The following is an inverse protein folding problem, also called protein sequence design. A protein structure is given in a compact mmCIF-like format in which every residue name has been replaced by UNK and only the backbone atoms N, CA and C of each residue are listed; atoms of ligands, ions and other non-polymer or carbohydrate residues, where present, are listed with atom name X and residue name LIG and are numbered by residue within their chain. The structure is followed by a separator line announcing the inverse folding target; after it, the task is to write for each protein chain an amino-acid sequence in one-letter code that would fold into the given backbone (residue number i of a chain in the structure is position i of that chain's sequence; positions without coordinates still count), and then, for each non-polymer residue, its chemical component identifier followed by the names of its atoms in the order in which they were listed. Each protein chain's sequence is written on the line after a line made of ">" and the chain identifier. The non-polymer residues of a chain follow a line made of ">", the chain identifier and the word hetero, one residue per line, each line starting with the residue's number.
data_IF_253666713212
#
_entry.id   IF_253666713212
#
_cell.length_a   1.000
_cell.length_b   1.000
_cell.length_c   1.000
_cell.angle_alpha   90.00
_cell.angle_beta   90.00
_cell.angle_gamma   90.00
#
_symmetry.space_group_name_H-M   'P 1'
#
loop_
_entity.id
_entity.type
_entity.pdbx_description
1 polymer ?
#
# COMPACT_ATOMS: atom_id res chain seq x y z
N UNK A 1 -8.20 0.78 12.03
CA UNK A 1 -8.02 -0.46 11.41
C UNK A 1 -8.84 -1.60 12.25
N UNK A 2 -8.79 -1.57 11.93
CA UNK A 2 -9.45 -2.93 12.24
C UNK A 2 -8.77 -3.89 12.16
N UNK A 3 -8.27 -4.34 12.41
CA UNK A 3 -7.62 -5.74 12.70
C UNK A 3 -8.21 -6.12 11.56
N UNK A 4 -7.69 -6.95 10.98
CA UNK A 4 -8.42 -8.19 9.99
C UNK A 4 -8.78 -9.23 10.84
N UNK A 5 -9.98 -9.88 11.23
CA UNK A 5 -9.45 -11.27 11.85
C UNK A 5 -11.25 -11.94 11.78
N UNK A 6 -11.00 -13.34 12.33
CA UNK A 6 -12.49 -13.28 12.65
C UNK A 6 -13.00 -13.42 13.94
N UNK A 7 -14.22 -12.62 14.02
CA UNK A 7 -15.38 -12.00 15.33
C UNK A 7 -15.98 -12.96 15.18
N UNK A 8 -16.26 -13.61 16.78
CA UNK A 8 -17.67 -14.31 16.77
C UNK A 8 -18.32 -13.29 17.42
N UNK A 9 -19.38 -13.03 16.92
CA UNK A 9 -20.61 -11.77 16.96
C UNK A 9 -21.95 -12.70 17.58
N UNK A 10 -23.02 -12.32 17.96
CA UNK A 10 -24.14 -12.78 18.29
C UNK A 10 -25.12 -11.93 17.27
N UNK A 11 -26.56 -12.51 16.65
CA UNK A 11 -27.56 -11.53 16.17
C UNK A 11 -27.63 -10.72 17.10
N UNK A 12 -27.89 -9.23 16.36
CA UNK A 12 -28.41 -8.06 17.31
C UNK A 12 -27.78 -7.49 18.20
N UNK A 13 -25.81 -7.63 18.07
CA UNK A 13 -24.62 -6.98 18.74
C UNK A 13 -24.27 -5.54 17.89
N UNK A 14 -24.72 -4.62 18.68
CA UNK A 14 -24.58 -3.17 18.52
C UNK A 14 -23.22 -3.12 17.61
N UNK A 15 -23.76 -2.15 16.79
CA UNK A 15 -22.38 -2.01 15.79
C UNK A 15 -21.06 -1.01 16.81
N UNK A 16 -21.70 -0.96 17.38
CA UNK A 16 -20.36 0.16 18.29
C UNK A 16 -19.78 -0.68 19.13
N UNK A 17 -20.51 -2.22 19.46
CA UNK A 17 -19.73 -2.60 20.65
C UNK A 17 -18.59 -3.95 19.24
N UNK A 18 -19.22 -4.16 17.69
CA UNK A 18 -18.42 -4.71 16.90
C UNK A 18 -17.33 -3.58 16.33
N UNK A 19 -17.36 -2.51 16.57
CA UNK A 19 -16.16 -1.48 15.54
C UNK A 19 -14.96 -1.44 17.32
N UNK A 20 -15.75 -1.83 18.41
CA UNK A 20 -14.82 -1.66 19.56
C UNK A 20 -14.24 -2.90 19.33
N UNK A 21 -14.73 -3.93 19.64
CA UNK A 21 -14.04 -5.29 19.47
C UNK A 21 -12.77 -5.49 18.27
N UNK A 22 -12.84 -5.02 17.05
CA UNK A 22 -12.06 -4.64 15.91
C UNK A 22 -10.96 -3.84 16.23
N UNK A 23 -11.30 -2.79 16.94
CA UNK A 23 -10.03 -1.31 17.44
C UNK A 23 -9.61 -1.80 18.29
N UNK A 24 -9.76 -2.43 19.54
CA UNK A 24 -9.37 -3.68 20.78
C UNK A 24 -8.69 -4.96 19.69
N UNK A 25 -8.98 -5.24 19.03
CA UNK A 25 -7.87 -6.22 18.75
C UNK A 25 -6.88 -5.58 18.01
N UNK A 26 -6.96 -4.76 17.19
CA UNK A 26 -5.89 -3.60 16.64
C UNK A 26 -4.71 -3.32 17.82
N UNK A 27 -4.85 -2.79 18.56
CA UNK A 27 -4.47 -2.27 20.08
C UNK A 27 -3.77 -3.70 20.60
N UNK A 28 -4.61 -4.86 20.90
CA UNK A 28 -3.90 -6.10 20.98
C UNK A 28 -2.92 -6.54 20.94
N UNK A 29 -2.85 -6.43 19.18
CA UNK A 29 -1.85 -6.99 18.48
C UNK A 29 -0.55 -6.22 17.97
N UNK A 30 -0.94 -4.95 17.19
CA UNK A 30 -0.31 -4.15 16.96
C UNK A 30 0.51 -2.91 18.08
N UNK A 31 -0.75 -2.64 19.13
CA UNK A 31 0.04 -1.79 20.40
C UNK A 31 1.21 -1.73 20.75
N UNK A 32 1.61 -3.07 20.95
CA UNK A 32 3.13 -2.99 21.47
C UNK A 32 4.22 -2.60 20.43
N UNK A 33 3.63 -2.86 19.05
CA UNK A 33 4.85 -2.60 18.31
C UNK A 33 4.73 -0.87 17.85
N UNK A 34 3.91 -0.73 18.02
CA UNK A 34 3.94 1.03 17.92
C UNK A 34 4.91 1.89 18.63
N UNK A 35 5.29 1.25 19.93
CA UNK A 35 6.64 1.77 20.95
C UNK A 35 8.00 1.59 19.77
N UNK A 36 7.68 0.82 18.64
CA UNK A 36 9.04 0.31 18.47
C UNK A 36 9.26 1.14 16.69
N UNK A 37 8.17 2.06 16.25
CA UNK A 37 7.97 3.04 14.75
C UNK A 37 9.67 3.74 14.84
N UNK A 38 10.22 2.70 14.16
CA UNK A 38 11.58 2.91 13.99
C UNK A 38 11.65 3.80 12.36
N UNK A 39 10.11 4.31 11.83
CA UNK A 39 10.47 4.29 10.16
C UNK A 39 10.27 5.63 10.07
N UNK A 40 10.27 6.99 10.89
CA UNK A 40 10.11 8.09 11.32
C UNK A 40 8.33 8.42 11.15
N UNK A 41 7.84 7.97 10.76
CA UNK A 41 6.30 8.61 10.21
C UNK A 41 5.63 8.23 12.06
N UNK A 42 4.51 9.04 11.49
CA UNK A 42 3.64 8.78 12.86
C UNK A 42 2.67 7.87 12.69
N UNK A 43 2.20 7.02 13.41
CA UNK A 43 0.62 5.95 13.49
C UNK A 43 -0.36 5.99 12.68
N UNK A 44 -0.62 7.58 12.01
CA UNK A 44 -1.76 7.58 11.20
C UNK A 44 -0.87 7.24 9.65
N UNK A 45 0.31 7.74 9.92
CA UNK A 45 1.20 7.60 7.97
C UNK A 45 1.44 6.03 8.33
N UNK A 46 1.43 5.48 9.11
CA UNK A 46 2.10 4.25 9.34
C UNK A 46 1.19 3.10 8.65
N UNK A 47 0.22 3.21 9.40
CA UNK A 47 -1.35 2.41 9.29
C UNK A 47 -1.87 2.91 7.44
N UNK A 48 -1.36 4.12 7.08
CA UNK A 48 -1.67 4.54 5.95
C UNK A 48 -0.79 3.83 4.89
N UNK A 49 0.15 3.80 5.03
CA UNK A 49 1.73 3.24 4.46
C UNK A 49 1.49 1.42 4.71
N UNK A 50 0.59 0.90 5.42
CA UNK A 50 0.34 -0.25 5.52
C UNK A 50 -0.53 -0.49 4.65
N UNK A 51 -1.78 0.22 4.76
CA UNK A 51 -2.72 0.06 3.95
C UNK A 51 -2.26 -0.19 2.07
N UNK A 52 -1.31 0.89 1.83
CA UNK A 52 -1.14 1.11 0.44
C UNK A 52 -0.06 -0.70 0.35
N UNK A 53 0.41 -0.84 1.15
CA UNK A 53 1.44 -2.10 0.67
C UNK A 53 0.06 -3.52 1.67
N UNK A 54 -0.58 -3.80 1.68
CA UNK A 54 -1.77 -4.35 1.95
C UNK A 54 -2.36 -4.76 0.37
N UNK A 55 -2.51 -3.78 0.00
CA UNK A 55 -3.24 -3.99 -1.76
C UNK A 55 -2.29 -4.16 -2.97
N UNK A 56 -0.84 -3.71 -2.40
CA UNK A 56 0.38 -3.63 -3.41
C UNK A 56 0.63 -5.39 -3.70
N UNK A 57 1.07 -5.85 -2.07
CA UNK A 57 1.92 -7.19 -1.93
C UNK A 57 0.65 -8.70 -2.26
N UNK A 58 1.99 -8.65 -3.62
CA UNK A 58 1.04 -10.34 -3.75
C UNK A 58 1.95 -11.57 -3.05
N UNK A 59 3.23 -11.00 -2.68
CA UNK A 59 4.09 -12.32 -2.11
C UNK A 59 4.27 -11.04 -0.92
N UNK A 60 3.35 -12.55 -0.03
CA UNK A 60 4.07 -11.82 1.59
C UNK A 60 5.69 -11.12 2.29
N UNK A 61 6.81 -11.83 1.47
CA UNK A 61 8.08 -11.64 1.79
C UNK A 61 8.33 -10.58 0.99
N UNK A 62 7.30 -10.11 0.14
CA UNK A 62 7.49 -8.55 -0.84
C UNK A 62 7.15 -7.57 0.46
N UNK A 63 6.49 -7.43 1.21
CA UNK A 63 5.67 -6.38 2.07
C UNK A 63 6.50 -5.44 2.92
N UNK A 64 7.91 -6.13 3.19
CA UNK A 64 8.71 -4.70 3.53
C UNK A 64 9.88 -4.40 2.63
N UNK A 65 9.67 -4.84 1.53
CA UNK A 65 10.90 -4.26 0.49
C UNK A 65 9.28 -3.12 -0.66
N UNK A 66 8.89 -3.42 -0.18
CA UNK A 66 7.37 -2.59 -0.66
C UNK A 66 7.06 -1.15 -0.13
N UNK A 67 7.37 -1.69 0.85
CA UNK A 67 7.08 -0.03 2.30
C UNK A 67 8.42 0.43 2.43
N UNK A 68 9.75 -0.11 1.72
CA UNK A 68 10.83 0.73 2.05
C UNK A 68 10.81 1.34 0.48
N UNK A 69 10.44 1.10 -0.35
CA UNK A 69 10.26 1.66 -1.89
C UNK A 69 9.29 3.11 -1.62
N UNK A 70 7.97 2.89 -1.02
CA UNK A 70 7.19 4.01 -0.56
C UNK A 70 7.44 4.59 0.30
N UNK A 71 8.74 4.15 1.80
CA UNK A 71 8.96 5.07 2.33
C UNK A 71 10.27 6.20 2.05
N UNK A 72 11.10 5.26 0.88
CA UNK A 72 12.08 6.20 0.60
C UNK A 72 11.52 7.08 -0.45
N UNK A 73 10.82 6.76 -1.40
CA UNK A 73 9.97 8.23 -2.03
C UNK A 73 9.60 8.97 -1.03
N UNK A 74 8.95 8.81 -0.18
CA UNK A 74 8.18 10.27 0.90
C UNK A 74 9.46 10.73 1.19
N UNK A 75 10.55 10.25 1.73
CA UNK A 75 11.79 10.83 2.57
C UNK A 75 12.58 12.01 1.55
N UNK A 76 12.30 11.24 -0.09
CA UNK A 76 12.81 12.35 -0.93
C UNK A 76 12.29 13.47 -1.53
N UNK A 77 10.71 13.15 -0.78
CA UNK A 77 9.94 14.11 -1.62
C UNK A 77 9.31 13.95 -2.90
N UNK A 78 9.84 12.67 -3.24
CA UNK A 78 8.58 12.33 -4.31
C UNK A 78 7.64 11.69 -4.13
N UNK A 79 6.19 11.58 -5.01
CA UNK A 79 5.15 11.13 -4.98
C UNK A 79 5.23 9.83 -5.14
N UNK A 80 4.32 9.05 -4.40
CA UNK A 80 4.11 8.23 -3.87
C UNK A 80 3.75 7.18 -5.30
N UNK A 81 2.58 7.79 -6.07
CA UNK A 81 2.53 7.32 -7.33
C UNK A 81 2.18 5.55 -7.21
N UNK A 82 1.47 5.57 -6.50
CA UNK A 82 0.66 4.26 -5.48
C UNK A 82 -0.95 3.85 -6.63
N UNK A 83 -0.67 2.66 -7.38
CA UNK A 83 -2.12 2.74 -8.29
C UNK A 83 -3.35 2.22 -7.26
N UNK A 84 -3.31 0.99 -6.32
CA UNK A 84 -4.32 1.32 -4.98
C UNK A 84 -4.80 2.62 -4.62
N UNK A 85 -4.39 3.78 -4.88
CA UNK A 85 -4.42 5.34 -4.13
C UNK A 85 -5.53 5.78 -5.23
N UNK A 86 -5.13 5.79 -6.37
CA UNK A 86 -6.28 5.82 -7.48
C UNK A 86 -7.00 4.95 -8.06
N UNK A 87 -7.36 3.93 -7.91
CA UNK A 87 -8.34 2.96 -7.66
C UNK A 87 -9.18 3.38 -6.33
N UNK A 88 -9.09 3.30 -5.08
CA UNK A 88 -9.75 3.90 -4.31
C UNK A 88 -10.02 5.09 -4.37
N UNK A 89 -9.60 6.62 -4.97
CA UNK A 89 -10.07 7.93 -5.77
C UNK A 89 -11.61 7.57 -6.09
N UNK A 90 -11.29 6.41 -7.30
CA UNK A 90 -12.47 6.21 -7.93
C UNK A 90 -13.69 5.70 -7.79
N UNK A 91 -12.88 4.79 -6.47
CA UNK A 91 -14.39 3.90 -6.12
C UNK A 91 -15.11 4.92 -5.30
N UNK A 92 -14.62 5.78 -4.33
CA UNK A 92 -14.95 6.96 -3.91
C UNK A 92 -15.70 8.06 -4.54
N UNK A 93 -15.63 8.05 -6.13
CA UNK A 93 -16.34 9.25 -6.91
C UNK A 93 -17.45 8.38 -7.61
N UNK A 94 -17.37 6.78 -7.51
CA UNK A 94 -18.05 5.94 -8.29
C UNK A 94 -17.75 5.67 -9.50
N UNK A 95 -16.43 5.82 -9.59
CA UNK A 95 -16.20 5.83 -11.43
C UNK A 95 -14.86 4.72 -11.50
N UNK A 96 -15.15 3.86 -10.67
CA UNK A 96 -14.47 2.50 -10.90
C UNK A 96 -14.82 1.94 -12.09
N UNK A 97 -14.08 1.08 -12.87
CA UNK A 97 -14.80 0.96 -13.81
C UNK A 97 -13.79 -0.50 -14.15
N UNK A 98 -12.91 -0.77 -13.56
CA UNK A 98 -12.19 -2.30 -13.59
C UNK A 98 -10.73 -2.10 -14.11
N UNK A 99 -10.42 -0.93 -14.31
CA UNK A 99 -9.04 -0.81 -14.70
C UNK A 99 -8.71 1.04 -14.62
N UNK A 100 -7.44 1.37 -14.54
CA UNK A 100 -6.67 2.84 -14.30
C UNK A 100 -6.62 3.18 -15.80
N UNK A 101 -7.30 4.03 -16.40
CA UNK A 101 -7.41 5.14 -17.18
C UNK A 101 -6.05 6.30 -17.19
N UNK A 102 -5.13 6.44 -18.32
CA UNK A 102 -4.23 7.99 -18.08
C UNK A 102 -4.92 8.76 -17.57
N UNK A 103 -6.42 9.65 -17.87
CA UNK A 103 -7.33 10.31 -17.06
C UNK A 103 -7.27 10.36 -15.89
N UNK A 104 -7.88 9.12 -15.41
CA UNK A 104 -7.51 8.71 -14.16
C UNK A 104 -6.19 8.95 -13.13
N UNK A 105 -5.41 8.91 -13.48
CA UNK A 105 -3.98 9.52 -13.17
C UNK A 105 -3.87 11.08 -13.08
N UNK A 106 -4.45 11.81 -13.60
CA UNK A 106 -4.57 12.80 -13.69
C UNK A 106 -6.06 13.93 -12.75
N UNK A 107 -6.26 12.82 -12.44
CA UNK A 107 -7.88 13.09 -11.29
C UNK A 107 -7.18 13.94 -10.28
N UNK A 108 -7.80 14.89 -9.90
CA UNK A 108 -7.69 15.87 -8.96
C UNK A 108 -8.44 15.32 -7.79
N UNK A 109 -8.00 14.42 -7.06
CA UNK A 109 -8.32 14.29 -5.61
C UNK A 109 -7.42 13.88 -4.57
N UNK A 110 -7.57 13.65 -3.45
CA UNK A 110 -6.88 13.42 -2.46
C UNK A 110 -5.99 12.37 -1.79
N UNK A 111 -6.73 11.47 -2.65
CA UNK A 111 -6.35 10.15 -2.04
C UNK A 111 -5.29 10.01 -3.59
N UNK A 112 -5.38 10.97 -4.88
CA UNK A 112 -4.56 10.72 -6.04
C UNK A 112 -3.02 10.69 -5.82
N UNK A 113 -2.39 9.64 -5.31
CA UNK A 113 -1.02 9.78 -4.74
C UNK A 113 0.07 9.96 -6.70
N UNK A 114 -0.41 10.26 -7.66
CA UNK A 114 -0.25 10.84 -8.65
C UNK A 114 0.06 12.44 -8.90
N UNK A 115 -1.15 13.10 -8.16
CA UNK A 115 -0.88 14.66 -7.81
C UNK A 115 -0.59 15.16 -6.72
N UNK A 116 -0.80 14.20 -5.30
CA UNK A 116 -0.31 15.22 -3.99
C UNK A 116 0.98 14.64 -3.66
N UNK A 117 1.20 15.19 -3.12
CA UNK A 117 3.06 15.33 -2.37
C UNK A 117 2.68 14.24 -1.02
N UNK A 118 3.81 13.46 -0.39
CA UNK A 118 3.15 12.93 0.59
C UNK A 118 2.63 11.68 0.73
N UNK A 119 1.68 11.23 1.76
CA UNK A 119 0.95 10.04 1.55
C UNK A 119 -0.56 10.76 1.78
N UNK A 120 -1.76 9.82 1.18
CA UNK A 120 -2.67 10.32 1.10
C UNK A 120 -3.27 10.64 2.21
N UNK A 121 -4.87 11.20 2.36
CA UNK A 121 -5.58 11.96 3.54
C UNK A 121 -5.38 10.76 4.88
N UNK A 122 -5.56 9.47 4.19
CA UNK A 122 -5.55 8.08 5.40
C UNK A 122 -6.11 6.49 4.80
N UNK A 123 -5.48 5.45 5.61
CA UNK A 123 -5.77 4.03 5.09
C UNK A 123 -6.46 4.02 4.19
N UNK A 124 -6.53 3.43 2.94
CA UNK A 124 -7.35 2.52 1.63
C UNK A 124 -7.90 1.51 1.92
N UNK A 125 -7.46 0.75 3.12
CA UNK A 125 -7.94 -0.73 2.94
C UNK A 125 -7.48 -0.92 4.79
N UNK A 126 -7.99 -2.12 4.84
CA UNK A 126 -7.69 -2.23 6.45
C UNK A 126 -6.63 -3.32 6.87
N UNK A 127 -5.33 -3.16 7.14
CA UNK A 127 -4.16 -4.15 6.32
C UNK A 127 -4.17 -4.90 7.70
N UNK A 128 -3.53 -6.00 7.35
CA UNK A 128 -3.30 -6.99 8.33
C UNK A 128 -2.01 -6.83 9.26
N UNK A 129 -1.94 -7.82 9.99
CA UNK A 129 -0.63 -7.75 10.78
C UNK A 129 0.72 -7.38 10.31
N UNK A 130 0.67 -8.44 9.06
CA UNK A 130 2.15 -8.43 8.25
C UNK A 130 2.47 -7.05 7.79
N UNK A 131 1.45 -6.83 7.15
CA UNK A 131 1.68 -5.26 6.34
C UNK A 131 1.74 -4.25 7.05
N UNK A 132 1.28 -4.24 8.27
CA UNK A 132 1.62 -2.85 9.64
C UNK A 132 2.90 -3.11 9.82
N UNK A 133 3.43 -4.57 9.92
CA UNK A 133 4.77 -4.82 10.47
C UNK A 133 5.73 -4.51 9.50
N UNK A 134 5.38 -4.88 8.43
CA UNK A 134 6.69 -4.20 7.26
C UNK A 134 6.37 -2.74 7.22
N UNK A 135 5.47 -1.85 7.73
CA UNK A 135 5.02 -0.67 7.30
C UNK A 135 5.70 0.45 8.80
N UNK A 136 5.99 -0.96 9.93
CA UNK A 136 6.65 -0.19 11.09
C UNK A 136 7.98 -0.51 10.68
N UNK A 137 8.60 -1.25 10.16
CA UNK A 137 9.73 -1.70 10.15
C UNK A 137 10.02 -2.11 8.92
N UNK A 138 10.17 -1.17 7.53
CA UNK A 138 10.23 -1.53 6.47
C UNK A 138 11.66 -1.89 6.31
N UNK A 139 12.10 -2.63 4.83
CA UNK A 139 13.50 -3.32 4.78
C UNK A 139 14.61 -2.23 4.60
N UNK A 140 15.60 -1.99 4.43
CA UNK A 140 16.71 -1.41 4.81
C UNK A 140 17.26 -1.18 3.09
N UNK A 141 16.55 -0.83 2.31
CA UNK A 141 17.20 -0.96 1.00
C UNK A 141 17.30 0.36 0.45
N UNK A 142 17.93 0.97 -1.31
CA UNK A 142 17.51 2.43 -1.83
C UNK A 142 16.73 2.37 -2.95
N UNK A 143 15.74 1.19 -3.06
CA UNK A 143 14.75 1.09 -3.54
C UNK A 143 13.97 2.38 -3.98
N UNK A 144 13.63 2.81 -4.94
CA UNK A 144 12.48 3.34 -5.27
C UNK A 144 11.56 3.28 -6.35
N UNK A 145 11.59 1.82 -7.01
CA UNK A 145 10.88 1.46 -8.04
C UNK A 145 10.62 0.17 -7.83
N UNK A 146 9.28 -0.20 -8.06
CA UNK A 146 9.20 -1.23 -8.47
C UNK A 146 8.28 -2.08 -9.59
N UNK A 147 8.42 -3.07 -10.20
CA UNK A 147 7.49 -3.35 -11.14
C UNK A 147 7.29 -5.08 -11.39
N UNK A 148 5.86 -5.84 -11.79
CA UNK A 148 5.30 -6.72 -11.70
C UNK A 148 6.52 -7.80 -12.92
N UNK A 149 7.53 -8.73 -12.25
CA UNK A 149 7.56 -9.90 -13.16
C UNK A 149 6.47 -10.47 -14.26
N UNK A 150 5.89 -10.78 -13.84
CA UNK A 150 4.20 -11.53 -14.45
C UNK A 150 4.24 -12.89 -13.41
N UNK A 151 5.18 -13.35 -12.77
CA UNK A 151 5.36 -14.20 -12.15
C UNK A 151 4.79 -13.99 -10.64
N UNK A 152 3.93 -13.15 -10.42
CA UNK A 152 3.74 -12.79 -9.15
C UNK A 152 4.57 -12.49 -8.14
N UNK A 153 5.95 -12.22 -8.58
CA UNK A 153 6.97 -11.28 -7.90
C UNK A 153 7.37 -10.10 -9.28
N UNK A 154 7.94 -9.12 -8.16
CA UNK A 154 8.57 -7.43 -8.46
C UNK A 154 9.92 -7.93 -8.30
N UNK A 155 10.10 -6.74 -9.78
CA UNK A 155 11.26 -6.10 -10.00
C UNK A 155 11.56 -4.87 -9.29
N UNK A 156 13.10 -5.23 -8.40
CA UNK A 156 12.72 -3.45 -7.22
C UNK A 156 14.04 -2.58 -7.95
N UNK A 157 14.30 -1.54 -8.26
CA UNK A 157 15.42 -1.03 -8.85
C UNK A 157 15.72 0.60 -7.88
N UNK A 158 16.71 1.05 -8.11
CA UNK A 158 16.83 2.52 -7.68
C UNK A 158 16.91 3.24 -7.96
N UNK A 159 17.04 3.57 -9.78
CA UNK A 159 17.01 4.38 -10.91
C UNK A 159 16.20 4.38 -11.00
N UNK A 160 15.54 5.22 -12.45
CA UNK A 160 14.59 5.23 -13.37
C UNK A 160 15.06 4.77 -14.46
N UNK A 161 16.15 4.65 -14.85
CA UNK A 161 16.65 3.81 -15.90
C UNK A 161 16.70 1.97 -15.71
N UNK A 162 16.99 1.70 -14.32
CA UNK A 162 16.77 0.31 -14.08
C UNK A 162 15.32 0.18 -14.13
N UNK A 163 14.13 0.94 -13.72
CA UNK A 163 13.24 0.65 -13.76
C UNK A 163 12.34 0.55 -14.90
N UNK A 164 13.19 1.01 -16.10
CA UNK A 164 12.73 1.87 -17.26
C UNK A 164 13.28 0.21 -18.09
N UNK A 165 14.18 -0.08 -17.82
CA UNK A 165 15.10 -1.56 -18.24
C UNK A 165 14.13 -2.85 -17.68
N UNK A 166 13.26 -2.94 -16.71
CA UNK A 166 12.67 -3.70 -15.75
C UNK A 166 11.68 -3.65 -16.68
N UNK A 167 10.42 -1.92 -16.79
CA UNK A 167 9.67 -2.37 -17.97
C UNK A 167 9.33 -2.47 -18.91
N UNK A 168 10.53 -2.57 -19.80
CA UNK A 168 10.55 -3.17 -21.01
C UNK A 168 10.90 -4.29 -21.08
N UNK A 169 11.33 -5.11 -20.13
CA UNK A 169 11.47 -6.48 -19.87
C UNK A 169 10.16 -7.18 -19.73
N UNK A 170 9.67 -6.94 -18.59
CA UNK A 170 8.53 -7.61 -17.71
C UNK A 170 6.95 -7.29 -18.40
N UNK A 171 6.74 -5.64 -18.62
CA UNK A 171 5.94 -5.71 -19.52
C UNK A 171 5.58 -5.19 -20.78
N UNK A 172 6.91 -4.84 -21.62
CA UNK A 172 6.44 -4.58 -23.26
C UNK A 172 7.06 -6.03 -23.82
N UNK A 173 7.75 -6.28 -23.84
CA UNK A 173 8.52 -7.62 -24.33
C UNK A 173 8.46 -9.12 -24.01
N UNK A 174 7.62 -8.98 -22.59
CA UNK A 174 6.81 -10.19 -22.46
C UNK A 174 5.50 -10.88 -23.14
N UNK A 175 4.85 -9.82 -23.59
CA UNK A 175 3.87 -9.68 -24.11
C UNK A 175 3.84 -10.26 -25.37
N UNK A 176 5.04 -9.90 -25.96
CA UNK A 176 5.60 -9.64 -27.38
C UNK A 176 6.15 -11.20 -27.80
N UNK A 177 6.29 -12.22 -26.73
CA UNK A 177 6.83 -13.65 -26.52
C UNK A 177 5.99 -14.56 -26.77
N UNK A 178 4.76 -13.71 -26.54
CA UNK A 178 3.44 -15.00 -26.23
C UNK A 178 2.44 -15.40 -27.36
N UNK A 179 3.08 -14.53 -28.67
CA UNK A 179 2.14 -14.29 -30.05
C UNK A 179 2.73 -15.26 -30.60
#
# INVERSE_FOLDING_TARGET
>A
XXXPDTYKLTPGTPIRVILKKMTDNFRKHFGGELALLANGLDLHETVTLASIVETEAHIPAERPLIASVYLNRHRKGMRLQADPTVIYALKLAGRWSGNIHKDDLMMDAPYNTYRVDGFPPGPIANPGLASLRAAASPANTAFLYFVSRNDGTSAFSSTLEQHNQNVQLYQRDYWKGEK
#
